data_IF_943156836671
#
_entry.id   IF_943156836671
#
_cell.length_a   1.000
_cell.length_b   1.000
_cell.length_c   1.000
_cell.angle_alpha   90.00
_cell.angle_beta   90.00
_cell.angle_gamma   90.00
#
_symmetry.space_group_name_H-M   'P 1'
#
loop_
_entity.id
_entity.type
_entity.pdbx_description
1 polymer ?
#
# COMPACT_ATOMS: atom_id res chain seq x y z
N UNK A 1 -13.23 -1.46 11.96
CA UNK A 1 -12.12 -0.76 10.54
C UNK A 1 -12.12 0.96 10.56
N UNK A 2 -13.76 1.37 10.31
CA UNK A 2 -13.82 3.28 10.19
C UNK A 2 -12.80 3.51 11.37
N UNK A 3 -13.20 3.26 12.84
CA UNK A 3 -12.53 3.70 13.99
C UNK A 3 -10.94 4.14 13.59
N UNK A 4 -10.27 3.10 13.43
CA UNK A 4 -8.95 3.06 13.13
C UNK A 4 -8.26 3.27 11.96
N UNK A 5 -8.68 3.10 10.75
CA UNK A 5 -8.44 3.03 9.67
C UNK A 5 -6.95 3.01 9.45
N UNK A 6 -7.08 1.47 9.34
CA UNK A 6 -5.44 0.91 8.83
C UNK A 6 -5.15 1.49 7.24
N UNK A 7 -3.11 1.49 7.59
CA UNK A 7 -2.66 1.97 6.10
C UNK A 7 -3.23 0.43 4.83
N UNK A 8 -3.00 -0.34 6.06
CA UNK A 8 -3.03 -1.78 4.97
C UNK A 8 -3.52 -3.05 5.89
N UNK A 9 -4.42 -3.62 5.00
CA UNK A 9 -4.70 -4.84 5.90
C UNK A 9 -4.71 -5.98 4.73
N UNK A 10 -4.56 -6.87 5.19
CA UNK A 10 -5.00 -8.56 4.96
C UNK A 10 -6.01 -9.17 4.90
N UNK A 11 -7.44 -9.27 4.18
CA UNK A 11 -8.68 -10.07 4.47
C UNK A 11 -8.73 -11.42 4.20
N UNK A 12 -9.10 -11.68 5.39
CA UNK A 12 -9.37 -14.00 4.32
C UNK A 12 -11.00 -14.20 5.37
N UNK A 13 -11.66 -14.50 4.49
CA UNK A 13 -12.86 -15.10 4.55
C UNK A 13 -12.38 -16.46 5.53
N UNK A 14 -13.09 -17.03 6.72
CA UNK A 14 -12.84 -18.58 6.95
C UNK A 14 -12.95 -19.34 6.62
N UNK A 15 -11.85 -20.56 6.52
CA UNK A 15 -12.05 -21.62 5.81
C UNK A 15 -11.92 -22.81 6.62
N UNK A 16 -12.50 -23.60 7.28
CA UNK A 16 -12.37 -24.98 7.94
C UNK A 16 -11.12 -25.74 7.38
N UNK A 17 -10.33 -26.25 9.17
CA UNK A 17 -8.92 -26.55 8.83
C UNK A 17 -8.89 -27.54 9.54
N UNK A 18 -9.19 -29.23 8.91
CA UNK A 18 -9.03 -30.37 9.65
C UNK A 18 -8.23 -30.25 11.14
N UNK A 19 -8.88 -30.23 12.12
CA UNK A 19 -8.09 -30.62 13.24
C UNK A 19 -7.98 -29.44 13.79
N UNK A 20 -8.48 -28.06 13.56
CA UNK A 20 -9.03 -27.08 14.54
C UNK A 20 -10.03 -26.46 15.40
N UNK A 21 -10.21 -26.38 16.55
CA UNK A 21 -11.56 -25.99 17.09
C UNK A 21 -12.78 -25.69 16.15
N UNK A 22 -12.34 -24.83 15.48
CA UNK A 22 -13.36 -23.94 14.69
C UNK A 22 -13.77 -24.67 13.66
N UNK A 23 -13.23 -25.68 13.19
CA UNK A 23 -14.23 -26.71 12.27
C UNK A 23 -14.84 -27.43 13.22
N UNK A 24 -14.90 -27.72 14.33
CA UNK A 24 -15.91 -28.31 15.29
C UNK A 24 -17.42 -27.60 15.17
N UNK A 25 -17.23 -26.46 14.69
CA UNK A 25 -18.43 -25.64 15.20
C UNK A 25 -19.60 -25.62 13.79
N UNK A 26 -20.86 -25.63 14.45
CA UNK A 26 -21.96 -26.28 13.30
C UNK A 26 -22.78 -25.09 13.05
N UNK A 27 -22.23 -23.73 13.68
CA UNK A 27 -22.71 -22.70 12.96
C UNK A 27 -22.57 -21.81 11.87
N UNK A 28 -21.58 -22.52 10.67
CA UNK A 28 -20.82 -21.96 9.57
C UNK A 28 -22.38 -21.56 9.03
N UNK A 29 -21.44 -20.15 8.76
CA UNK A 29 -22.60 -19.34 7.51
C UNK A 29 -22.32 -19.75 6.10
N UNK A 30 -22.72 -19.75 5.43
CA UNK A 30 -22.65 -20.02 3.98
C UNK A 30 -21.96 -19.35 3.52
N UNK A 31 -21.11 -19.71 2.25
CA UNK A 31 -19.77 -19.65 1.34
C UNK A 31 -20.46 -17.72 0.96
N UNK A 32 -21.48 -17.35 -0.14
CA UNK A 32 -22.33 -16.70 -0.22
C UNK A 32 -21.89 -15.14 0.66
N UNK A 33 -22.63 -15.62 1.72
CA UNK A 33 -22.80 -14.53 2.94
C UNK A 33 -21.10 -14.21 3.50
N UNK A 34 -20.09 -15.28 3.31
CA UNK A 34 -19.01 -15.02 3.92
C UNK A 34 -18.09 -14.05 2.38
N UNK A 35 -18.27 -14.22 1.48
CA UNK A 35 -18.05 -13.80 0.48
C UNK A 35 -18.25 -12.37 0.21
N UNK A 36 -19.76 -11.87 0.65
CA UNK A 36 -20.28 -10.49 0.70
C UNK A 36 -19.85 -9.94 1.49
N UNK A 37 -19.13 -10.50 2.37
CA UNK A 37 -19.00 -9.40 3.87
C UNK A 37 -17.82 -9.28 3.56
N UNK A 38 -16.13 -10.07 2.97
CA UNK A 38 -15.20 -10.07 2.97
C UNK A 38 -14.89 -8.97 1.64
N UNK A 39 -15.93 -9.13 0.72
CA UNK A 39 -15.86 -8.06 -0.64
C UNK A 39 -15.72 -6.72 -0.03
N UNK A 40 -17.04 -6.73 1.30
CA UNK A 40 -17.22 -5.46 1.72
C UNK A 40 -16.37 -4.59 2.68
N UNK A 41 -15.45 -5.65 3.52
CA UNK A 41 -14.54 -5.04 4.03
C UNK A 41 -13.36 -4.68 3.44
N UNK A 42 -13.07 -5.66 2.04
CA UNK A 42 -11.88 -5.33 1.36
C UNK A 42 -12.35 -3.85 0.71
N UNK A 43 -13.16 -3.98 0.12
CA UNK A 43 -13.57 -2.25 -0.03
C UNK A 43 -13.31 -1.35 0.54
N UNK A 44 -14.10 -1.78 2.14
CA UNK A 44 -13.85 -0.56 2.79
C UNK A 44 -11.92 -0.25 3.19
N UNK A 45 -11.58 -1.36 3.40
CA UNK A 45 -10.00 -1.25 3.24
C UNK A 45 -9.63 -0.47 1.86
N UNK A 46 -10.06 -0.44 0.77
CA UNK A 46 -8.85 0.16 -0.28
C UNK A 46 -9.14 1.80 -0.20
N UNK A 47 -10.67 2.30 0.36
CA UNK A 47 -11.08 3.30 0.75
C UNK A 47 -9.87 4.13 1.86
N UNK A 48 -9.76 3.07 2.92
CA UNK A 48 -8.91 4.01 4.21
C UNK A 48 -7.61 4.04 3.32
N UNK A 49 -6.76 2.76 2.75
CA UNK A 49 -5.89 3.05 2.17
C UNK A 49 -5.61 4.48 1.49
N UNK A 50 -6.00 4.42 0.49
CA UNK A 50 -6.21 5.68 -0.38
C UNK A 50 -6.07 6.94 0.39
N UNK A 51 -7.08 6.93 1.36
CA UNK A 51 -7.13 8.39 2.29
C UNK A 51 -6.02 8.27 3.08
N UNK A 52 -5.37 7.17 3.83
CA UNK A 52 -4.00 7.48 4.38
C UNK A 52 -2.78 7.76 3.28
N UNK A 53 -3.14 7.39 1.92
CA UNK A 53 -1.85 7.91 1.35
C UNK A 53 -2.28 9.32 0.95
N UNK A 54 -3.36 9.50 0.62
CA UNK A 54 -3.74 11.14 0.26
C UNK A 54 -2.80 12.31 1.54
N UNK A 55 -2.80 11.50 2.35
CA UNK A 55 -2.46 12.71 3.73
C UNK A 55 -1.23 12.43 3.47
N UNK A 56 -0.52 12.00 2.70
CA UNK A 56 1.08 11.97 2.59
C UNK A 56 1.11 13.03 1.56
N UNK A 57 0.38 13.45 0.44
CA UNK A 57 0.56 14.27 -0.92
C UNK A 57 1.08 15.30 -0.84
N UNK A 58 2.00 15.81 -0.66
CA UNK A 58 2.67 17.55 -0.57
C UNK A 58 3.98 17.22 0.47
N UNK A 59 3.86 16.04 1.00
CA UNK A 59 5.06 15.87 2.27
C UNK A 59 6.37 15.04 1.34
N UNK A 60 7.61 15.24 1.78
CA UNK A 60 8.47 14.79 1.08
C UNK A 60 8.91 13.64 2.21
N UNK A 61 9.30 12.40 1.31
CA UNK A 61 9.41 10.90 2.74
C UNK A 61 10.60 10.45 1.76
N UNK A 62 10.96 9.74 2.67
CA UNK A 62 12.21 9.19 2.07
C UNK A 62 12.32 7.55 1.66
N UNK A 63 12.86 7.09 0.19
CA UNK A 63 12.33 6.66 -0.71
C UNK A 63 13.70 5.56 -0.79
N UNK A 64 13.46 4.43 -0.27
CA UNK A 64 14.28 3.26 -1.04
C UNK A 64 14.03 2.89 -2.88
N UNK A 65 15.20 2.27 -3.22
CA UNK A 65 14.93 2.21 -4.77
C UNK A 65 15.38 0.74 -4.90
N UNK A 66 14.09 0.61 -5.18
CA UNK A 66 14.34 -0.98 -5.39
C UNK A 66 14.66 -1.79 -6.32
N UNK A 67 13.88 -1.10 -7.73
CA UNK A 67 13.90 -1.66 -8.99
C UNK A 67 13.30 -0.96 -9.79
N UNK A 68 13.43 -1.05 -11.61
CA UNK A 68 12.22 -0.38 -12.34
C UNK A 68 10.89 -0.69 -12.05
N UNK A 69 9.63 0.15 -12.46
CA UNK A 69 8.98 -0.14 -12.81
C UNK A 69 8.05 -0.27 -13.48
N UNK A 70 6.84 -1.58 -12.80
CA UNK A 70 6.55 -2.48 -14.20
C UNK A 70 6.06 -2.01 -14.99
N UNK A 71 5.92 -0.44 -14.97
CA UNK A 71 4.88 0.04 -15.99
C UNK A 71 5.71 0.88 -17.31
N UNK A 72 6.90 0.59 -16.57
CA UNK A 72 7.66 2.12 -17.54
C UNK A 72 9.12 1.78 -17.09
N UNK A 73 10.09 1.67 -17.96
CA UNK A 73 11.61 1.59 -18.07
C UNK A 73 12.38 3.26 -17.38
N UNK A 74 11.64 3.89 -17.70
CA UNK A 74 12.02 5.39 -17.41
C UNK A 74 11.87 5.62 -15.74
N UNK A 75 10.91 4.80 -15.40
CA UNK A 75 10.74 5.14 -13.87
C UNK A 75 11.33 4.24 -12.76
N UNK A 76 11.78 4.44 -11.88
CA UNK A 76 11.93 3.58 -10.22
C UNK A 76 10.98 3.36 -9.58
N UNK A 77 10.19 2.51 -9.16
CA UNK A 77 9.91 1.31 -7.86
C UNK A 77 10.37 1.58 -6.46
N UNK A 78 10.38 2.30 -5.87
CA UNK A 78 10.86 1.91 -4.21
C UNK A 78 9.89 2.71 -3.29
N UNK A 79 10.31 2.28 -2.12
CA UNK A 79 9.38 2.30 -0.75
C UNK A 79 9.83 2.82 0.19
N UNK A 80 8.55 3.69 0.74
CA UNK A 80 8.76 4.50 1.97
C UNK A 80 9.27 3.50 3.23
N UNK A 81 9.37 4.14 4.49
CA UNK A 81 10.00 3.64 5.74
C UNK A 81 8.45 2.72 6.00
N UNK A 82 7.72 3.44 5.76
CA UNK A 82 5.89 2.62 6.09
C UNK A 82 5.09 1.71 4.95
N UNK A 83 6.61 1.08 4.33
CA UNK A 83 6.41 0.39 2.82
C UNK A 83 5.00 0.49 1.90
N UNK A 84 4.98 1.83 1.74
CA UNK A 84 4.42 2.17 0.75
C UNK A 84 4.71 2.49 -0.45
N UNK A 85 4.30 1.81 -1.74
CA UNK A 85 5.27 1.89 -3.00
C UNK A 85 5.27 3.54 -3.68
N UNK A 86 6.43 3.69 -3.90
CA UNK A 86 6.52 5.22 -4.58
C UNK A 86 7.09 5.37 -6.13
N UNK A 87 6.87 5.83 -7.16
CA UNK A 87 7.25 5.40 -8.19
C UNK A 87 7.35 7.00 -8.46
N UNK A 88 8.68 7.21 -9.50
CA UNK A 88 9.42 8.12 -9.86
C UNK A 88 10.13 8.52 -10.76
N UNK A 89 10.74 9.44 -11.44
CA UNK A 89 11.22 9.25 -12.45
C UNK A 89 12.71 8.58 -12.46
N UNK A 90 13.58 7.51 -13.15
CA UNK A 90 14.86 7.87 -13.00
C UNK A 90 15.73 9.28 -13.29
N UNK A 91 16.45 9.73 -12.81
CA UNK A 91 17.11 10.66 -12.84
C UNK A 91 18.80 9.65 -12.48
N UNK A 92 19.51 10.60 -11.65
CA UNK A 92 21.16 9.97 -11.14
C UNK A 92 20.89 9.51 -9.81
N UNK A 93 20.16 8.47 -10.01
CA UNK A 93 19.99 7.64 -9.02
C UNK A 93 19.72 6.07 -9.45
N UNK A 94 20.60 4.93 -8.12
CA UNK A 94 20.23 4.00 -8.51
C UNK A 94 19.86 3.10 -7.06
N UNK A 95 19.64 1.81 -7.53
CA UNK A 95 19.27 0.64 -6.17
C UNK A 95 19.86 0.83 -5.39
N UNK A 96 18.88 0.63 -4.34
CA UNK A 96 19.41 0.45 -2.55
C UNK A 96 20.29 2.04 -2.03
N UNK A 97 19.34 3.60 -3.40
CA UNK A 97 19.83 4.64 -2.42
C UNK A 97 18.25 4.92 -1.74
N UNK A 98 18.92 5.77 -0.24
CA UNK A 98 17.85 6.64 -0.08
C UNK A 98 17.49 7.63 -0.15
N UNK A 99 16.25 7.94 -0.87
CA UNK A 99 16.21 9.20 -1.70
C UNK A 99 14.79 10.41 -0.78
N UNK A 100 15.30 11.27 -0.93
CA UNK A 100 14.17 12.37 -0.67
C UNK A 100 13.50 12.45 -2.34
N UNK A 101 12.17 12.24 -1.63
CA UNK A 101 10.85 12.39 -3.07
C UNK A 101 9.69 13.10 -2.23
N UNK A 102 9.51 14.11 -2.86
CA UNK A 102 8.24 14.68 -2.56
C UNK A 102 6.93 13.89 -3.34
N UNK A 103 5.96 13.37 -2.68
CA UNK A 103 4.72 13.03 -3.21
C UNK A 103 3.89 13.87 -3.88
N UNK A 104 3.54 13.70 -5.05
CA UNK A 104 2.56 14.75 -5.88
C UNK A 104 1.00 13.90 -5.98
N UNK A 105 1.30 12.51 -6.11
CA UNK A 105 -0.07 11.92 -6.15
C UNK A 105 -0.16 10.86 -5.21
N UNK A 106 -1.43 10.17 -4.73
CA UNK A 106 -1.91 9.26 -4.39
C UNK A 106 -3.08 8.52 -5.44
N UNK A 107 -2.98 7.22 -5.95
CA UNK A 107 -3.85 6.29 -6.65
C UNK A 107 -3.56 4.80 -5.65
N UNK A 108 -4.97 4.53 -4.94
CA UNK A 108 -5.14 3.18 -4.59
C UNK A 108 -3.85 3.09 -3.80
N UNK A 109 -2.77 1.95 -3.83
CA UNK A 109 -1.57 1.66 -3.19
C UNK A 109 -0.38 2.46 -3.54
N UNK A 110 -0.50 3.12 -4.28
CA UNK A 110 0.52 3.43 -4.98
C UNK A 110 0.50 5.12 -4.86
N UNK A 111 1.76 5.76 -4.57
CA UNK A 111 2.08 7.19 -4.74
C UNK A 111 3.21 7.36 -5.89
N UNK A 112 3.03 8.63 -6.17
CA UNK A 112 3.76 9.23 -7.61
C UNK A 112 4.39 10.50 -6.73
N UNK A 113 5.72 10.41 -7.58
CA UNK A 113 6.34 11.63 -6.75
C UNK A 113 7.32 12.06 -7.51
N UNK A 114 8.17 13.19 -6.78
CA UNK A 114 9.59 13.90 -7.89
C UNK A 114 10.72 13.90 -6.62
N UNK A 115 11.66 13.40 -7.31
CA UNK A 115 13.19 13.62 -6.98
C UNK A 115 13.07 15.24 -6.17
N UNK A 116 13.78 15.56 -5.22
CA UNK A 116 13.96 17.04 -4.83
C UNK A 116 15.40 17.26 -5.50
N UNK A 117 15.02 18.32 -5.63
CA UNK A 117 16.65 18.85 -5.98
C UNK A 117 17.62 19.43 -4.82
N UNK A 118 18.69 18.63 -4.74
CA UNK A 118 20.07 19.11 -3.60
C UNK A 118 19.91 20.35 -3.71
N UNK A 119 19.80 21.28 -4.22
CA UNK A 119 19.76 22.97 -3.91
C UNK A 119 18.54 23.56 -2.94
N UNK A 120 17.64 22.71 -2.72
CA UNK A 120 16.41 23.39 -1.56
C UNK A 120 16.56 23.01 0.04
N UNK A 121 17.72 21.85 0.05
CA UNK A 121 18.10 21.98 1.49
C UNK A 121 19.42 22.71 1.86
N UNK A 122 19.79 23.66 1.70
CA UNK A 122 20.64 24.34 2.46
C UNK A 122 19.86 26.04 3.11
#
# INVERSE_FOLDING_TARGET
MEEIKFDSAFNFKYSPRRGTKASEYDDQIDEDVKQDRLSRVIELQKKHTLERNLDLVGTTQIVLVEKESKRSNQQWAGRTDSNKWVIFDKKDVHIQDMIPVQIREAKGITLRGELLNQAEAA
#
